data_IF_969402511555
#
_entry.id   IF_969402511555
#
_cell.length_a   1.000
_cell.length_b   1.000
_cell.length_c   1.000
_cell.angle_alpha   90.00
_cell.angle_beta   90.00
_cell.angle_gamma   90.00
#
_symmetry.space_group_name_H-M   'P 1'
#
loop_
_entity.id
_entity.type
_entity.pdbx_description
1 polymer ?
#
# COMPACT_ATOMS: atom_id res chain seq x y z
N UNK A 1 -40.80 -34.03 -3.94
CA UNK A 1 -39.63 -33.15 -4.13
C UNK A 1 -39.84 -32.69 -2.78
N UNK A 2 -38.73 -32.60 -1.95
CA UNK A 2 -38.96 -32.17 -0.14
C UNK A 2 -39.45 -30.79 0.03
N UNK A 3 -39.92 -29.97 0.57
CA UNK A 3 -40.31 -28.43 0.56
C UNK A 3 -39.15 -28.14 1.96
N UNK A 4 -38.16 -27.36 1.04
CA UNK A 4 -37.08 -26.80 1.97
C UNK A 4 -37.27 -25.90 2.48
N UNK A 5 -37.08 -25.83 3.54
CA UNK A 5 -37.97 -24.38 5.04
C UNK A 5 -37.44 -23.50 4.66
N UNK A 6 -37.58 -22.10 4.71
CA UNK A 6 -37.32 -20.90 4.09
C UNK A 6 -36.06 -20.65 4.89
N UNK A 7 -35.91 -21.45 6.04
CA UNK A 7 -34.25 -21.17 7.18
C UNK A 7 -32.91 -21.89 6.73
N UNK A 8 -33.85 -22.96 5.32
CA UNK A 8 -32.22 -23.80 4.67
C UNK A 8 -32.08 -23.29 4.25
N UNK A 9 -33.23 -22.36 3.19
CA UNK A 9 -32.65 -21.71 1.72
C UNK A 9 -31.91 -20.43 2.27
N UNK A 10 -32.40 -19.57 3.47
CA UNK A 10 -31.78 -18.63 4.00
C UNK A 10 -30.12 -18.81 4.12
N UNK A 11 -29.53 -20.17 4.82
CA UNK A 11 -29.15 -21.24 5.37
C UNK A 11 -27.82 -20.95 4.65
N UNK A 12 -28.37 -21.78 3.10
CA UNK A 12 -27.85 -21.78 1.84
C UNK A 12 -27.44 -20.88 1.39
N UNK A 13 -28.40 -19.57 0.79
CA UNK A 13 -27.60 -18.70 0.68
C UNK A 13 -26.61 -17.76 1.33
N UNK A 14 -26.74 -17.66 2.06
CA UNK A 14 -25.26 -17.58 3.49
C UNK A 14 -23.97 -17.94 3.40
N UNK A 15 -24.45 -19.62 3.25
CA UNK A 15 -23.19 -20.28 2.58
C UNK A 15 -22.67 -19.67 1.50
N UNK A 16 -23.57 -19.84 0.45
CA UNK A 16 -22.89 -19.25 -0.79
C UNK A 16 -22.32 -17.84 -1.19
N UNK A 17 -22.84 -17.02 -0.22
CA UNK A 17 -22.45 -15.83 -0.19
C UNK A 17 -20.84 -15.76 0.64
N UNK A 18 -21.09 -16.81 1.63
CA UNK A 18 -19.15 -16.91 2.31
C UNK A 18 -19.04 -17.74 0.94
N UNK A 19 -19.26 -18.11 0.46
CA UNK A 19 -17.86 -18.92 -0.70
C UNK A 19 -17.47 -17.71 -1.85
N UNK A 20 -18.25 -17.01 -2.02
CA UNK A 20 -17.89 -15.86 -3.12
C UNK A 20 -17.15 -14.82 -2.28
N UNK A 21 -16.99 -14.83 -0.81
CA UNK A 21 -16.37 -13.99 0.04
C UNK A 21 -15.48 -14.40 -0.36
N UNK A 22 -14.71 -15.36 -0.42
CA UNK A 22 -13.32 -16.51 -0.39
C UNK A 22 -12.79 -16.15 -1.87
N UNK A 23 -13.72 -16.55 -2.49
CA UNK A 23 -13.27 -16.69 -3.96
C UNK A 23 -13.34 -15.16 -4.39
N UNK A 24 -13.80 -14.25 -4.08
CA UNK A 24 -13.42 -12.53 -3.68
C UNK A 24 -12.03 -12.11 -3.78
N UNK A 25 -11.68 -12.99 -2.46
CA UNK A 25 -10.66 -12.58 -1.61
C UNK A 25 -9.43 -12.98 -2.22
N UNK A 26 -9.83 -14.14 -2.94
CA UNK A 26 -8.65 -14.91 -3.76
C UNK A 26 -8.06 -13.97 -5.27
N UNK A 27 -9.34 -13.68 -5.94
CA UNK A 27 -9.19 -12.53 -7.01
C UNK A 27 -8.58 -11.52 -6.42
N UNK A 28 -8.98 -10.83 -5.20
CA UNK A 28 -8.25 -9.33 -4.81
C UNK A 28 -6.89 -10.00 -4.49
N UNK A 29 -6.23 -11.13 -4.27
CA UNK A 29 -4.99 -11.34 -3.68
C UNK A 29 -3.79 -11.73 -5.29
N UNK A 30 -4.61 -12.40 -6.29
CA UNK A 30 -4.15 -12.64 -7.45
C UNK A 30 -3.99 -11.23 -8.08
N UNK A 31 -4.71 -10.57 -8.30
CA UNK A 31 -4.74 -8.84 -8.65
C UNK A 31 -3.52 -8.09 -7.98
N UNK A 32 -3.50 -8.39 -6.92
CA UNK A 32 -2.47 -7.54 -5.75
C UNK A 32 -1.04 -8.26 -6.19
N UNK A 33 -0.85 -9.51 -6.14
CA UNK A 33 0.60 -9.85 -6.23
C UNK A 33 1.15 -10.19 -7.24
N UNK A 34 -0.09 -10.18 -8.16
CA UNK A 34 0.87 -10.88 -9.72
C UNK A 34 0.57 -9.91 -10.48
N UNK A 35 -0.31 -8.84 -10.06
CA UNK A 35 -0.41 -7.86 -11.13
C UNK A 35 -0.20 -5.95 -10.42
N UNK A 36 -0.03 -6.06 -9.21
CA UNK A 36 0.09 -4.75 -8.73
C UNK A 36 -1.37 -3.97 -9.09
N UNK A 37 -2.14 -4.68 -9.13
CA UNK A 37 -3.95 -4.15 -8.98
C UNK A 37 -4.22 -3.55 -7.94
N UNK A 38 -4.77 -2.83 -7.50
CA UNK A 38 -5.47 -2.49 -6.05
C UNK A 38 -6.78 -2.40 -6.54
N UNK A 39 -7.57 -3.68 -6.08
CA UNK A 39 -9.32 -3.32 -5.84
C UNK A 39 -9.26 -2.58 -4.77
N UNK A 40 -10.52 -1.61 -4.70
CA UNK A 40 -11.19 -0.91 -3.55
C UNK A 40 -12.05 -0.90 -4.00
N UNK A 41 -13.32 -0.66 -2.57
CA UNK A 41 -14.84 -0.74 -2.88
C UNK A 41 -15.10 0.45 -2.65
N UNK A 42 -16.03 1.32 -3.24
CA UNK A 42 -16.35 2.38 -2.96
C UNK A 42 -15.13 3.38 -1.44
N UNK A 43 -13.38 3.18 -2.22
CA UNK A 43 -12.69 3.86 -1.39
C UNK A 43 -11.76 3.46 -0.36
N UNK A 44 -12.67 1.74 -0.05
CA UNK A 44 -12.74 1.11 0.86
C UNK A 44 -11.45 0.25 0.37
N UNK A 45 -10.17 -0.34 1.31
CA UNK A 45 -9.34 -1.29 0.81
C UNK A 45 -10.08 -2.31 1.04
N UNK A 46 -9.81 -3.48 -0.15
CA UNK A 46 -9.72 -4.23 0.45
C UNK A 46 -9.05 -5.72 0.60
N UNK A 47 -7.57 -5.16 0.06
CA UNK A 47 -6.51 -6.46 0.61
C UNK A 47 -6.59 -6.45 2.12
N UNK A 48 -6.18 -7.49 2.41
CA UNK A 48 -5.87 -8.23 4.07
C UNK A 48 -7.29 -8.18 4.79
N UNK A 49 -8.34 -7.87 3.98
CA UNK A 49 -10.05 -8.13 4.65
C UNK A 49 -10.30 -9.58 4.95
N UNK A 50 -10.97 -9.81 5.56
CA UNK A 50 -11.77 -11.35 5.66
C UNK A 50 -12.73 -11.44 5.10
N UNK A 51 -13.40 -12.64 5.12
CA UNK A 51 -14.67 -12.57 4.48
C UNK A 51 -16.06 -12.26 5.19
N UNK A 52 -16.32 -11.70 6.29
CA UNK A 52 -16.83 -10.88 6.87
C UNK A 52 -16.30 -9.38 6.89
N UNK A 53 -15.43 -9.07 6.57
CA UNK A 53 -15.18 -7.57 6.14
C UNK A 53 -15.74 -7.60 5.32
N UNK A 54 -15.60 -7.91 4.22
CA UNK A 54 -15.75 -8.03 2.56
C UNK A 54 -17.35 -7.96 2.59
N UNK A 55 -17.89 -9.26 3.59
CA UNK A 55 -19.48 -9.00 3.08
C UNK A 55 -19.93 -7.55 3.66
N UNK A 56 -19.71 -7.52 4.84
CA UNK A 56 -20.19 -6.02 5.48
C UNK A 56 -19.79 -4.84 4.83
N UNK A 57 -18.33 -4.82 4.25
CA UNK A 57 -18.61 -3.58 3.09
C UNK A 57 -19.76 -3.36 1.95
N UNK A 58 -19.77 -4.94 1.08
CA UNK A 58 -21.22 -4.80 0.49
C UNK A 58 -22.69 -4.19 1.18
N UNK A 59 -22.88 -4.56 2.26
CA UNK A 59 -24.12 -4.02 2.87
C UNK A 59 -23.27 -2.66 2.90
N UNK A 60 -22.60 -2.09 3.75
CA UNK A 60 -22.38 -0.35 3.70
C UNK A 60 -22.67 0.10 2.18
N UNK A 61 -22.17 -0.41 1.25
CA UNK A 61 -22.41 0.29 -0.05
C UNK A 61 -23.81 0.37 -0.14
N UNK A 62 -24.55 -0.67 0.20
CA UNK A 62 -26.24 -0.31 0.25
C UNK A 62 -26.66 0.69 1.08
N UNK A 63 -26.38 0.81 2.38
CA UNK A 63 -26.91 1.34 3.43
C UNK A 63 -26.80 2.62 3.05
N UNK A 64 -25.00 2.90 3.15
CA UNK A 64 -24.80 4.31 3.10
C UNK A 64 -23.95 5.14 2.05
N UNK A 65 -23.79 4.12 0.90
CA UNK A 65 -23.72 5.25 -0.26
C UNK A 65 -24.85 4.87 -1.45
N UNK A 66 -25.55 4.01 -1.20
CA UNK A 66 -26.95 4.11 -1.89
C UNK A 66 -26.46 4.12 -3.03
N UNK A 67 -25.66 2.65 -3.21
CA UNK A 67 -24.56 1.94 -4.78
C UNK A 67 -25.30 0.78 -4.08
N UNK A 68 -26.28 -0.35 -4.40
CA UNK A 68 -26.58 -1.75 -3.64
C UNK A 68 -25.76 -2.50 -4.43
N UNK A 69 -24.46 -3.02 -4.19
CA UNK A 69 -24.11 -4.21 -4.87
C UNK A 69 -24.13 -5.87 -3.73
N UNK A 70 -24.02 -6.73 -4.47
CA UNK A 70 -23.49 -8.04 -4.08
C UNK A 70 -22.06 -8.38 -4.21
N UNK A 71 -21.66 -9.47 -3.47
CA UNK A 71 -20.39 -10.02 -3.69
C UNK A 71 -20.20 -10.68 -4.74
N UNK A 72 -21.56 -11.10 -5.23
CA UNK A 72 -21.49 -12.11 -6.26
C UNK A 72 -21.06 -11.10 -7.63
N UNK A 73 -21.68 -10.02 -7.48
CA UNK A 73 -21.92 -9.56 -8.63
C UNK A 73 -20.04 -8.75 -8.57
N UNK A 74 -19.73 -8.54 -7.68
CA UNK A 74 -18.24 -8.17 -7.38
C UNK A 74 -17.50 -8.89 -7.91
N UNK A 75 -17.61 -10.24 -8.10
CA UNK A 75 -16.40 -11.30 -8.15
C UNK A 75 -16.75 -11.76 -9.56
N UNK A 76 -17.78 -11.10 -10.39
CA UNK A 76 -17.97 -11.21 -11.66
C UNK A 76 -17.03 -10.82 -12.07
N UNK A 77 -17.41 -9.02 -12.15
CA UNK A 77 -16.39 -8.07 -12.47
C UNK A 77 -15.16 -8.56 -12.01
N UNK A 78 -14.34 -8.75 -11.10
CA UNK A 78 -13.29 -8.77 -10.45
C UNK A 78 -12.83 -10.12 -11.45
N UNK A 79 -13.41 -11.10 -11.91
CA UNK A 79 -12.79 -12.56 -12.82
C UNK A 79 -12.49 -11.87 -14.46
N UNK A 80 -13.13 -10.83 -14.51
CA UNK A 80 -13.09 -9.91 -16.19
C UNK A 80 -12.03 -8.77 -16.12
N UNK A 81 -11.58 -8.55 -14.96
CA UNK A 81 -10.43 -7.89 -14.72
C UNK A 81 -9.29 -8.65 -14.77
N UNK A 82 -9.26 -9.98 -14.18
CA UNK A 82 -7.69 -10.70 -14.20
C UNK A 82 -7.29 -11.30 -15.59
N UNK A 83 -8.26 -11.79 -16.06
CA UNK A 83 -7.79 -11.68 -17.81
C UNK A 83 -7.21 -10.83 -19.01
N UNK A 84 -7.59 -9.83 -17.84
CA UNK A 84 -7.06 -8.38 -18.92
C UNK A 84 -5.37 -8.41 -18.60
N UNK A 85 -5.09 -7.47 -19.67
CA UNK A 85 -3.75 -7.38 -19.28
C UNK A 85 -3.48 -5.98 -18.99
N UNK A 86 -3.39 -5.26 -18.04
CA UNK A 86 -3.64 -3.76 -17.10
C UNK A 86 -2.18 -3.97 -16.38
N UNK A 87 -1.89 -2.79 -16.48
CA UNK A 87 -0.58 -1.69 -15.81
C UNK A 87 -1.20 -1.32 -14.56
N UNK A 88 0.09 -1.93 -13.53
CA UNK A 88 0.00 -1.53 -12.26
C UNK A 88 -1.30 -0.65 -11.70
N UNK A 89 -2.23 -0.48 -11.09
CA UNK A 89 -3.62 0.30 -10.78
C UNK A 89 -4.30 0.34 -9.88
N UNK A 90 -5.05 1.43 -9.48
CA UNK A 90 -5.95 0.99 -8.50
C UNK A 90 -7.88 1.99 -9.08
N UNK A 91 -8.37 0.36 -9.05
CA UNK A 91 -9.71 0.05 -9.19
C UNK A 91 -10.58 0.33 -8.33
N UNK A 92 -11.82 1.12 -8.78
CA UNK A 92 -13.01 1.00 -7.80
C UNK A 92 -13.55 0.11 -8.50
N UNK A 93 -13.73 -1.36 -7.79
CA UNK A 93 -14.38 -2.53 -7.96
C UNK A 93 -15.97 -2.19 -7.87
N UNK A 94 -16.55 -1.49 -6.31
CA UNK A 94 -17.65 -1.16 -6.23
C UNK A 94 -18.76 -0.02 -7.11
N UNK A 95 -17.68 1.05 -7.36
CA UNK A 95 -17.86 1.97 -9.24
C UNK A 95 -18.30 1.25 -10.24
N UNK A 96 -17.59 0.07 -11.05
CA UNK A 96 -17.73 -0.45 -11.84
C UNK A 96 -18.68 -1.72 -11.52
N UNK A 97 -18.93 -1.95 -10.66
CA UNK A 97 -20.07 -3.14 -10.61
C UNK A 97 -21.22 -2.49 -10.33
N UNK A 98 -21.63 -1.37 -9.95
CA UNK A 98 -22.84 -1.09 -10.05
C UNK A 98 -22.99 0.08 -10.91
N UNK A 99 -21.70 0.33 -11.88
CA UNK A 99 -22.24 0.86 -13.05
C UNK A 99 -22.80 -0.56 -14.44
N UNK A 100 -22.09 -1.25 -14.18
CA UNK A 100 -22.29 -2.47 -14.75
C UNK A 100 -24.07 -2.92 -14.48
N UNK A 101 -24.38 -2.53 -13.62
CA UNK A 101 -25.85 -3.18 -12.84
C UNK A 101 -26.88 -1.79 -13.83
N UNK A 102 -26.58 -0.97 -13.95
CA UNK A 102 -26.92 0.58 -14.72
C UNK A 102 -27.12 0.78 -16.56
N UNK A 103 -25.97 -0.49 -16.59
CA UNK A 103 -25.83 -0.45 -17.82
C UNK A 103 -25.85 -1.80 -19.04
N UNK A 104 -26.44 -2.76 -18.07
CA UNK A 104 -26.52 -4.38 -18.26
C UNK A 104 -26.70 -4.73 -19.83
N UNK A 105 -27.93 -3.81 -19.97
CA UNK A 105 -29.00 -4.01 -21.84
C UNK A 105 -28.04 -3.43 -22.80
N UNK A 106 -26.42 -3.08 -22.42
CA UNK A 106 -25.38 -2.18 -22.92
C UNK A 106 -24.71 -3.72 -23.29
N UNK A 107 -24.05 -4.33 -22.85
CA UNK A 107 -22.93 -5.45 -22.73
C UNK A 107 -23.77 -6.75 -22.92
N UNK A 108 -23.03 -7.67 -23.61
CA UNK A 108 -23.33 -9.29 -23.81
C UNK A 108 -22.73 -9.59 -22.35
N UNK A 109 -21.85 -9.33 -21.71
CA UNK A 109 -21.20 -9.70 -20.46
C UNK A 109 -20.39 -8.82 -19.76
N UNK A 110 -20.33 -9.17 -18.72
CA UNK A 110 -19.13 -8.62 -17.63
C UNK A 110 -17.81 -8.38 -18.47
N UNK A 111 -17.21 -8.95 -19.13
CA UNK A 111 -16.42 -9.21 -19.84
C UNK A 111 -16.39 -7.93 -21.03
N UNK A 112 -17.01 -7.89 -21.56
CA UNK A 112 -17.26 -6.88 -22.48
C UNK A 112 -17.48 -5.37 -22.18
N UNK A 113 -18.42 -5.25 -20.83
CA UNK A 113 -18.39 -4.19 -20.29
C UNK A 113 -17.10 -3.64 -19.95
N UNK A 114 -16.05 -4.23 -19.12
CA UNK A 114 -14.79 -4.40 -18.37
C UNK A 114 -13.51 -3.61 -19.45
N UNK A 115 -13.42 -4.26 -20.74
CA UNK A 115 -13.04 -4.17 -21.55
C UNK A 115 -13.39 -2.88 -21.75
N UNK A 116 -14.22 -2.64 -22.29
CA UNK A 116 -14.90 -1.22 -22.73
C UNK A 116 -14.26 0.28 -21.67
N UNK A 117 -14.58 -0.05 -20.63
CA UNK A 117 -14.57 0.44 -19.41
C UNK A 117 -12.95 0.93 -19.21
N UNK A 118 -12.21 0.00 -19.05
CA UNK A 118 -10.74 -0.02 -18.75
C UNK A 118 -9.65 -0.05 -20.11
N UNK A 119 -10.54 0.50 -21.52
CA UNK A 119 -9.81 0.34 -22.33
C UNK A 119 -8.51 1.28 -22.73
N UNK A 120 -8.89 2.74 -22.37
CA UNK A 120 -8.06 3.73 -21.79
C UNK A 120 -6.63 3.54 -20.95
N UNK A 121 -6.88 2.49 -20.04
CA UNK A 121 -5.83 2.64 -18.88
C UNK A 121 -4.22 1.54 -19.84
N UNK A 122 -4.60 1.34 -21.05
CA UNK A 122 -3.45 0.41 -21.91
C UNK A 122 -2.17 1.17 -22.12
N UNK A 123 -1.77 2.87 -22.01
CA UNK A 123 -1.14 3.72 -22.40
C UNK A 123 -0.54 3.83 -21.16
N UNK A 124 0.37 3.13 -20.48
CA UNK A 124 1.22 2.99 -19.44
C UNK A 124 2.50 3.15 -19.80
N UNK A 125 3.19 3.82 -19.04
CA UNK A 125 4.89 3.69 -19.42
C UNK A 125 5.18 2.86 -17.73
N UNK A 126 6.00 1.66 -18.02
CA UNK A 126 6.45 0.76 -16.90
C UNK A 126 7.38 1.97 -16.07
N UNK A 127 6.51 2.29 -14.58
CA UNK A 127 7.27 2.51 -13.40
C UNK A 127 8.16 1.21 -12.73
N UNK A 128 9.39 1.82 -12.94
CA UNK A 128 9.86 1.23 -12.16
C UNK A 128 9.86 1.15 -10.41
N UNK A 129 10.26 0.34 -9.56
CA UNK A 129 10.32 0.37 -8.12
C UNK A 129 11.07 1.36 -7.81
N UNK A 130 11.25 2.26 -6.66
CA UNK A 130 12.05 3.04 -5.81
C UNK A 130 12.40 2.75 -4.19
N UNK A 131 12.91 2.64 -4.77
CA UNK A 131 14.41 1.89 -3.17
C UNK A 131 13.59 3.09 -2.21
N UNK A 132 13.04 2.72 -1.02
CA UNK A 132 12.88 3.19 0.43
C UNK A 132 14.05 3.20 1.34
N UNK A 133 14.13 4.75 2.11
CA UNK A 133 15.14 4.64 3.53
C UNK A 133 14.11 5.39 4.33
N UNK A 134 14.06 4.46 5.27
CA UNK A 134 13.83 5.82 6.30
C UNK A 134 14.76 6.16 7.72
N UNK A 135 14.82 7.55 7.45
CA UNK A 135 15.80 7.85 7.79
C UNK A 135 15.14 8.53 9.63
N UNK A 136 15.34 8.07 10.63
CA UNK A 136 14.78 7.86 11.71
C UNK A 136 13.41 6.73 12.37
N UNK A 137 13.46 6.02 12.97
CA UNK A 137 12.98 5.06 13.52
C UNK A 137 11.72 5.40 14.82
N UNK A 138 11.51 6.69 14.86
CA UNK A 138 10.36 6.92 16.02
C UNK A 138 9.05 6.79 15.21
N UNK A 139 8.17 7.15 15.75
CA UNK A 139 6.37 6.62 15.66
C UNK A 139 6.28 6.64 14.36
N UNK A 140 6.40 7.72 13.65
CA UNK A 140 6.41 7.96 12.27
C UNK A 140 7.06 7.38 11.50
N UNK A 141 8.06 6.96 11.85
CA UNK A 141 9.35 6.08 10.88
C UNK A 141 8.46 5.01 10.82
N UNK A 142 8.49 4.77 11.94
CA UNK A 142 7.48 2.79 12.39
C UNK A 142 6.06 2.94 11.58
N UNK A 143 5.50 3.73 11.98
CA UNK A 143 3.62 3.82 10.96
C UNK A 143 4.21 3.58 9.27
N UNK A 144 5.33 4.43 8.96
CA UNK A 144 5.52 4.10 7.60
C UNK A 144 5.83 3.02 7.54
N UNK A 145 6.85 2.20 8.06
CA UNK A 145 7.52 1.26 7.69
C UNK A 145 6.09 0.07 7.72
N UNK A 146 5.22 0.07 8.58
CA UNK A 146 3.83 -0.81 8.57
C UNK A 146 2.89 -0.42 7.41
N UNK A 147 2.86 0.62 7.01
CA UNK A 147 1.81 1.24 6.50
C UNK A 147 3.01 0.01 4.65
N UNK A 148 4.28 0.50 4.64
CA UNK A 148 4.89 0.32 3.01
C UNK A 148 4.91 -1.20 3.46
N UNK A 149 4.94 -2.21 4.32
CA UNK A 149 4.95 -3.77 4.26
C UNK A 149 3.65 -3.83 4.09
N UNK A 150 2.27 -3.28 4.55
CA UNK A 150 1.14 -4.31 4.41
C UNK A 150 0.66 -3.90 2.81
N UNK A 151 1.53 -3.29 1.70
CA UNK A 151 1.09 -2.87 0.82
C UNK A 151 2.46 -3.64 -0.57
N UNK A 152 3.19 -4.55 -0.07
CA UNK A 152 3.76 -5.25 -1.05
C UNK A 152 3.17 -6.51 -1.55
N UNK A 153 3.40 -5.91 -3.32
CA UNK A 153 2.91 -7.10 -3.74
C UNK A 153 4.09 -7.03 -5.52
N UNK A 154 3.54 -8.17 -6.35
CA UNK A 154 4.33 -7.61 -7.29
C UNK A 154 4.28 -6.18 -8.08
N UNK A 155 5.50 -5.77 -8.52
CA UNK A 155 5.11 -3.92 -8.94
C UNK A 155 5.54 -2.92 -8.18
N UNK A 156 5.28 -3.51 -6.36
CA UNK A 156 5.43 -3.03 -5.58
C UNK A 156 6.62 -1.33 -5.84
N UNK A 157 6.07 -0.02 -6.09
CA UNK A 157 6.41 0.91 -6.65
C UNK A 157 7.65 1.55 -5.31
N UNK A 158 7.30 1.34 -4.05
CA UNK A 158 7.92 1.77 -2.90
C UNK A 158 8.76 0.39 -2.06
N UNK A 159 10.10 0.46 -2.05
CA UNK A 159 10.42 -0.83 -1.44
C UNK A 159 10.94 -0.26 -0.29
N UNK A 160 10.75 -0.41 1.02
CA UNK A 160 11.26 -0.35 2.20
C UNK A 160 12.28 -1.11 2.26
N UNK A 161 13.47 -0.68 1.89
CA UNK A 161 14.91 -1.28 2.12
C UNK A 161 15.72 -1.08 2.96
N UNK A 162 15.98 0.05 3.76
CA UNK A 162 16.34 -0.06 5.14
C UNK A 162 15.88 1.59 5.96
N UNK A 163 15.99 1.17 7.45
CA UNK A 163 16.03 1.94 8.60
C UNK A 163 17.22 2.45 9.03
N UNK A 164 17.81 3.88 9.32
CA UNK A 164 18.86 4.64 10.20
C UNK A 164 17.92 5.10 11.32
N UNK A 165 19.17 4.74 11.91
CA UNK A 165 19.00 4.92 13.33
C UNK A 165 20.54 5.39 13.95
N UNK A 166 20.40 6.39 15.01
CA UNK A 166 22.06 6.00 15.58
C UNK A 166 22.46 5.59 16.62
N UNK A 167 21.42 5.22 17.56
CA UNK A 167 22.02 3.88 18.59
C UNK A 167 22.77 2.75 18.29
N UNK A 168 23.69 2.45 18.14
CA UNK A 168 24.26 1.39 17.83
C UNK A 168 23.76 -0.04 17.45
N UNK A 169 23.66 -0.69 16.90
CA UNK A 169 23.14 -1.96 16.48
C UNK A 169 23.19 -2.81 17.51
N UNK A 170 23.01 -3.08 18.66
CA UNK A 170 23.32 -4.88 19.31
C UNK A 170 21.94 -5.68 19.48
N UNK A 171 21.96 -6.91 19.56
CA UNK A 171 20.54 -7.74 19.80
C UNK A 171 19.35 -7.33 20.45
N UNK A 172 19.56 -6.39 21.76
CA UNK A 172 18.83 -6.38 22.50
C UNK A 172 18.00 -5.08 21.96
N UNK A 173 18.66 -3.97 21.19
CA UNK A 173 18.62 -2.92 20.39
C UNK A 173 17.45 -2.75 19.14
N UNK A 174 18.39 -3.99 18.67
CA UNK A 174 17.12 -4.81 17.23
C UNK A 174 15.93 -5.52 17.96
N UNK A 175 15.82 -6.54 18.62
CA UNK A 175 14.68 -6.98 19.62
C UNK A 175 13.39 -5.61 20.13
N UNK A 176 14.09 -4.67 20.44
CA UNK A 176 13.56 -3.59 21.10
C UNK A 176 12.56 -3.07 20.01
N UNK A 177 13.37 -3.02 18.70
CA UNK A 177 12.96 -2.20 17.63
C UNK A 177 11.76 -3.12 17.23
N UNK A 178 12.09 -3.84 17.17
CA UNK A 178 11.04 -5.49 16.45
C UNK A 178 10.12 -5.11 17.13
N UNK A 179 10.20 -5.04 18.55
CA UNK A 179 8.83 -5.30 19.77
C UNK A 179 8.01 -3.76 19.61
N UNK A 180 8.85 -2.47 19.26
CA UNK A 180 8.02 -1.33 18.64
C UNK A 180 7.76 -1.44 17.54
N UNK A 181 8.01 -2.29 16.42
CA UNK A 181 7.40 -2.13 15.35
C UNK A 181 6.09 -2.74 15.79
N UNK A 182 5.97 -4.16 16.16
CA UNK A 182 4.87 -4.80 16.29
C UNK A 182 3.60 -4.45 16.80
N UNK A 183 4.27 -3.41 18.52
CA UNK A 183 2.99 -3.42 19.45
C UNK A 183 3.01 -1.68 19.20
N UNK A 184 1.96 -1.01 18.83
CA UNK A 184 1.64 0.38 19.32
C UNK A 184 0.40 1.15 19.67
N UNK A 185 1.52 2.03 21.03
CA UNK A 185 -0.38 2.04 22.01
C UNK A 185 -1.73 2.63 21.48
N UNK A 186 -1.11 3.25 19.99
CA UNK A 186 -2.76 4.25 19.28
C UNK A 186 -3.13 3.55 18.01
N UNK A 187 -2.11 2.81 17.63
CA UNK A 187 -2.61 1.80 16.52
C UNK A 187 -2.43 0.70 16.39
N UNK A 188 -2.48 0.22 17.52
CA UNK A 188 -2.48 -1.45 18.10
C UNK A 188 -1.73 -2.24 16.99
N UNK A 189 -1.63 -3.33 16.96
CA UNK A 189 -0.66 -4.51 16.46
C UNK A 189 -0.57 -4.46 15.25
N UNK A 190 0.85 -4.77 14.75
CA UNK A 190 0.67 -4.76 13.48
C UNK A 190 0.47 -6.21 12.73
N UNK A 191 -0.51 -5.93 12.09
CA UNK A 191 -0.87 -7.42 11.06
C UNK A 191 -0.13 -8.46 10.23
N UNK A 192 1.78 -8.60 10.61
CA UNK A 192 2.45 -9.45 10.18
C UNK A 192 3.51 -9.61 11.72
N UNK A 193 4.68 -10.40 10.69
CA UNK A 193 5.67 -10.70 11.22
C UNK A 193 6.93 -9.90 11.76
N UNK A 194 7.34 -9.60 12.62
CA UNK A 194 8.93 -8.93 12.86
C UNK A 194 9.31 -9.27 13.34
N UNK A 195 10.93 -10.06 12.71
CA UNK A 195 11.81 -11.09 13.63
C UNK A 195 13.24 -9.94 13.82
N UNK A 196 13.83 -9.83 14.87
CA UNK A 196 15.35 -9.47 14.52
C UNK A 196 16.11 -9.96 14.38
N UNK A 197 17.07 -9.75 13.18
CA UNK A 197 18.23 -10.36 12.65
C UNK A 197 19.44 -9.85 12.78
N UNK A 198 19.86 -10.03 14.35
CA UNK A 198 20.98 -9.76 14.59
C UNK A 198 22.45 -9.89 14.08
N UNK A 199 22.26 -11.23 12.95
CA UNK A 199 23.86 -11.80 12.60
C UNK A 199 24.05 -9.95 11.17
N UNK A 200 22.58 -10.12 10.63
CA UNK A 200 22.74 -9.25 9.65
C UNK A 200 22.47 -7.90 9.76
N UNK A 201 22.72 -7.30 10.59
CA UNK A 201 21.70 -5.90 11.78
C UNK A 201 20.16 -5.74 10.79
N UNK A 202 19.24 -6.49 10.77
CA UNK A 202 18.26 -6.12 10.39
C UNK A 202 16.88 -6.30 10.94
N UNK A 203 15.67 -6.17 10.47
CA UNK A 203 14.83 -6.45 10.43
C UNK A 203 13.92 -7.66 9.44
N UNK A 204 13.82 -8.53 9.52
CA UNK A 204 12.85 -9.28 8.93
C UNK A 204 10.89 -8.82 8.84
N UNK A 205 10.78 -8.12 7.78
CA UNK A 205 9.00 -8.17 8.36
C UNK A 205 8.63 -8.58 7.09
N UNK A 206 7.31 -9.57 7.13
CA UNK A 206 6.48 -10.74 6.73
C UNK A 206 7.60 -11.15 5.87
N UNK A 207 8.80 -11.61 6.15
CA UNK A 207 9.90 -12.18 5.20
C UNK A 207 10.84 -11.24 4.47
N UNK A 208 10.35 -9.83 4.55
CA UNK A 208 11.47 -8.86 3.63
C UNK A 208 12.06 -8.56 4.41
N UNK A 209 13.67 -8.58 4.12
CA UNK A 209 14.85 -8.04 5.27
C UNK A 209 14.97 -6.32 4.64
N UNK A 210 14.96 -5.60 5.88
CA UNK A 210 15.33 -4.19 5.89
C UNK A 210 16.67 -3.85 6.75
N UNK A 211 17.47 -3.68 6.36
CA UNK A 211 18.75 -2.97 6.97
C UNK A 211 18.35 -2.39 8.32
N UNK A 212 19.13 -2.14 9.06
CA UNK A 212 19.34 -1.11 10.19
C UNK A 212 20.42 -0.44 10.26
N UNK A 213 20.64 0.36 9.81
CA UNK A 213 21.83 1.37 9.43
C UNK A 213 22.04 2.13 10.80
N UNK A 214 23.19 2.31 10.85
CA UNK A 214 23.36 2.95 12.50
C UNK A 214 24.57 4.32 11.63
N UNK A 215 24.27 5.38 12.01
CA UNK A 215 24.73 6.66 11.36
C UNK A 215 24.22 7.56 12.61
N UNK A 216 25.58 9.11 12.57
CA UNK A 216 25.48 10.26 13.35
C UNK A 216 24.70 11.27 12.07
N UNK A 217 25.14 10.78 11.15
CA UNK A 217 25.09 12.24 10.09
C UNK A 217 24.84 11.60 8.55
N UNK A 218 23.76 11.85 8.12
CA UNK A 218 23.52 11.48 6.67
C UNK A 218 24.70 11.29 5.68
N UNK A 219 25.82 11.93 5.60
CA UNK A 219 27.06 11.95 4.80
C UNK A 219 27.87 10.54 5.06
N UNK A 220 27.66 10.04 6.63
CA UNK A 220 28.79 9.17 6.79
C UNK A 220 27.93 7.36 6.25
N UNK A 221 26.92 7.86 5.26
CA UNK A 221 26.34 6.64 4.57
C UNK A 221 26.25 6.40 3.33
N UNK A 222 26.89 5.13 2.89
CA UNK A 222 27.28 4.28 1.94
C UNK A 222 25.73 3.50 1.44
N UNK A 223 24.45 4.21 0.83
CA UNK A 223 23.61 3.20 0.41
C UNK A 223 23.66 2.26 -0.66
N UNK A 224 24.81 2.07 -1.47
CA UNK A 224 24.64 1.37 -2.24
C UNK A 224 25.93 0.17 -1.61
N UNK A 225 26.42 0.50 -0.65
CA UNK A 225 26.84 -0.91 0.29
C UNK A 225 25.72 -1.85 0.12
N UNK A 226 24.28 -1.69 0.16
CA UNK A 226 23.50 -2.31 0.93
C UNK A 226 22.84 -2.49 -0.41
N UNK A 227 22.79 -2.55 -1.66
CA UNK A 227 22.57 -2.70 -3.17
C UNK A 227 21.35 -1.82 -3.30
N UNK A 228 21.14 -0.68 -2.72
CA UNK A 228 20.15 0.52 -1.97
C UNK A 228 20.58 1.54 -3.54
N UNK A 229 19.63 1.90 -4.90
CA UNK A 229 20.25 2.89 -6.05
C UNK A 229 19.27 3.56 -5.86
N UNK A 230 19.20 4.81 -6.14
CA UNK A 230 18.25 5.82 -6.27
C UNK A 230 17.15 5.98 -5.37
N UNK A 231 17.51 6.19 -3.90
CA UNK A 231 16.48 5.51 -3.25
C UNK A 231 15.84 7.12 -2.76
N UNK A 232 15.01 7.02 -2.36
CA UNK A 232 13.79 8.34 -2.19
C UNK A 232 14.30 7.96 -0.37
N UNK A 233 14.89 8.98 0.52
CA UNK A 233 15.34 9.01 1.61
C UNK A 233 14.04 9.76 2.58
N UNK A 234 13.46 9.48 3.45
CA UNK A 234 11.99 9.84 4.30
C UNK A 234 12.52 9.86 5.54
N UNK A 235 13.14 11.39 5.90
CA UNK A 235 13.49 11.34 6.74
C UNK A 235 12.18 11.87 7.94
N UNK A 236 11.95 11.27 9.19
CA UNK A 236 10.79 11.22 10.42
C UNK A 236 11.67 11.65 11.43
N UNK A 237 12.74 12.42 11.67
CA UNK A 237 13.44 12.43 12.60
C UNK A 237 13.23 13.89 13.18
N UNK A 238 12.64 15.06 12.41
CA UNK A 238 12.00 16.36 12.97
C UNK A 238 13.46 16.91 13.04
N UNK A 239 14.68 17.03 12.55
CA UNK A 239 15.99 17.13 12.98
C UNK A 239 16.51 17.70 11.97
N UNK A 240 16.14 17.75 10.87
CA UNK A 240 16.45 18.51 9.18
C UNK A 240 14.89 19.04 8.76
N UNK A 241 14.68 20.20 9.47
CA UNK A 241 13.37 21.15 8.63
C UNK A 241 13.69 22.51 7.51
N UNK A 242 15.38 22.61 7.19
CA UNK A 242 15.63 23.11 6.03
C UNK A 242 16.04 22.62 4.50
N UNK A 243 16.33 23.17 3.53
CA UNK A 243 16.59 23.32 2.56
C UNK A 243 17.84 22.44 2.81
N UNK A 244 18.52 23.83 3.45
CA UNK A 244 19.87 23.31 2.97
C UNK A 244 20.06 21.65 4.16
N UNK A 245 19.39 21.63 5.22
CA UNK A 245 19.96 20.89 6.18
C UNK A 245 19.34 19.09 5.40
N UNK A 246 18.26 19.07 4.75
CA UNK A 246 17.63 17.95 4.32
C UNK A 246 18.50 17.73 2.92
N UNK A 247 19.33 18.72 2.07
CA UNK A 247 20.33 18.27 0.69
C UNK A 247 21.14 17.86 1.48
N UNK A 248 21.85 17.21 2.60
CA UNK A 248 22.53 16.68 3.30
C UNK A 248 22.50 15.11 3.04
N UNK A 249 21.16 14.89 3.24
CA UNK A 249 20.87 13.26 2.50
C UNK A 249 21.09 13.26 1.12
N UNK A 250 21.24 14.08 0.19
CA UNK A 250 21.57 14.07 -1.13
C UNK A 250 23.12 13.72 -1.28
N UNK A 251 23.89 13.85 -0.66
CA UNK A 251 25.35 13.91 -0.42
C UNK A 251 25.74 12.15 0.10
N UNK A 252 24.84 11.41 0.43
CA UNK A 252 25.10 10.02 0.68
C UNK A 252 24.91 9.18 -0.44
N UNK A 253 25.94 8.29 -0.89
CA UNK A 253 25.49 7.65 -2.69
C UNK A 253 24.31 6.77 -2.33
N UNK A 254 23.85 6.58 -3.82
CA UNK A 254 22.47 5.30 -3.64
C UNK A 254 21.15 6.77 -3.04
N UNK A 255 21.25 8.40 -2.89
CA UNK A 255 19.88 8.73 -2.37
C UNK A 255 19.72 9.41 -3.75
N UNK A 256 18.23 9.86 -4.07
CA UNK A 256 18.07 10.46 -5.21
C UNK A 256 16.97 11.40 -4.85
N UNK A 257 16.41 11.27 -3.52
CA UNK A 257 15.10 12.29 -3.18
C UNK A 257 14.92 12.32 -1.96
N UNK A 258 14.75 13.30 -1.37
CA UNK A 258 14.39 13.30 0.11
C UNK A 258 12.94 13.56 0.33
N UNK A 259 12.41 13.36 1.24
CA UNK A 259 10.87 13.61 1.72
C UNK A 259 11.08 13.49 2.99
N UNK A 260 10.68 14.90 3.54
CA UNK A 260 10.47 15.31 4.89
C UNK A 260 9.04 14.87 5.56
N UNK A 261 8.71 14.28 6.64
CA UNK A 261 7.41 14.35 7.58
C UNK A 261 7.31 14.70 7.81
N UNK A 262 7.12 16.48 7.84
CA UNK A 262 7.20 17.78 8.82
C UNK A 262 7.29 18.71 7.58
N UNK A 263 6.34 20.00 8.30
CA UNK A 263 6.66 21.13 7.65
C UNK A 263 7.88 21.37 7.54
N UNK A 264 8.24 22.06 6.39
CA UNK A 264 9.53 22.22 5.48
C UNK A 264 10.06 24.08 5.70
N UNK A 265 10.99 24.26 5.85
CA UNK A 265 11.14 25.43 5.52
C UNK A 265 12.11 25.73 4.22
N UNK A 266 11.65 26.41 2.88
CA UNK A 266 12.58 26.54 2.10
C UNK A 266 12.40 25.66 0.80
N UNK A 267 11.06 24.41 1.05
CA UNK A 267 11.15 23.34 0.97
C UNK A 267 9.82 23.32 0.07
N UNK A 268 9.33 22.61 -1.10
CA UNK A 268 8.02 22.81 -1.14
C UNK A 268 7.51 21.90 -0.06
N UNK A 269 6.10 21.96 0.18
CA UNK A 269 5.11 21.19 0.67
C UNK A 269 3.97 20.73 -0.04
N UNK A 270 3.99 19.87 -0.23
CA UNK A 270 3.27 18.69 -1.14
C UNK A 270 1.96 18.39 -0.78
N UNK A 271 0.99 18.41 -0.68
CA UNK A 271 -0.39 18.30 -0.38
C UNK A 271 -1.16 17.57 -1.28
N UNK A 272 -1.35 16.09 -1.45
CA UNK A 272 -2.31 15.32 -2.44
C UNK A 272 -3.43 15.93 -2.72
N UNK A 273 -3.62 15.98 -4.25
CA UNK A 273 -5.18 16.37 -4.77
C UNK A 273 -5.28 17.53 -4.44
N UNK A 274 -4.29 18.21 -3.87
CA UNK A 274 -4.28 20.06 -3.54
C UNK A 274 -3.52 20.81 -4.60
N UNK A 275 -1.71 20.52 -4.25
CA UNK A 275 -0.94 21.23 -4.84
C UNK A 275 0.47 20.19 -5.52
N UNK A 276 -0.17 18.98 -5.95
CA UNK A 276 0.80 17.41 -6.07
C UNK A 276 1.20 18.04 -7.68
N UNK A 277 0.01 18.59 -8.41
CA UNK A 277 0.40 18.40 -9.97
C UNK A 277 0.57 19.91 -10.40
N UNK A 278 1.22 20.63 -9.51
CA UNK A 278 2.44 22.21 -9.64
C UNK A 278 3.61 21.63 -9.78
N UNK A 279 4.11 20.19 -9.17
CA UNK A 279 5.51 20.65 -9.05
C UNK A 279 5.86 19.15 -10.21
N UNK A 280 6.87 19.07 -11.09
CA UNK A 280 7.40 18.09 -11.85
C UNK A 280 8.78 17.05 -10.54
N UNK A 281 8.33 15.95 -10.30
CA UNK A 281 9.15 14.95 -9.54
C UNK A 281 10.41 14.62 -10.26
N UNK A 282 10.83 15.18 -11.68
CA UNK A 282 11.99 15.11 -12.40
C UNK A 282 13.24 15.98 -11.77
N UNK A 283 12.82 17.34 -11.58
CA UNK A 283 13.08 18.48 -11.01
C UNK A 283 13.03 18.59 -9.49
N UNK A 284 11.60 18.40 -9.01
CA UNK A 284 12.80 18.56 -7.40
C UNK A 284 12.93 16.96 -6.65
N UNK A 285 14.10 17.33 -5.65
CA UNK A 285 14.49 16.26 -5.79
C UNK A 285 14.70 16.67 -4.03
N UNK A 286 13.68 17.66 -3.38
CA UNK A 286 13.76 17.80 -1.76
C UNK A 286 12.39 17.95 -1.71
N UNK A 287 11.45 17.78 -0.58
CA UNK A 287 9.94 17.96 -0.56
C UNK A 287 9.30 17.31 0.53
N UNK A 288 8.22 18.24 1.24
CA UNK A 288 7.99 18.25 2.23
C UNK A 288 6.26 17.36 1.45
N UNK A 289 5.83 16.19 2.56
CA UNK A 289 4.48 15.98 3.03
C UNK A 289 4.09 16.78 3.56
N UNK A 290 3.57 18.00 3.95
CA UNK A 290 3.15 18.87 5.07
C UNK A 290 1.74 17.93 5.74
N UNK A 291 2.68 18.06 7.27
CA UNK A 291 1.34 17.53 7.98
C UNK A 291 0.70 18.99 9.38
N UNK A 292 0.38 18.99 9.49
CA UNK A 292 -0.67 19.99 10.46
C UNK A 292 0.13 21.57 10.71
#
# INVERSE_FOLDING_TARGET
MSNISLYEKELAFQADRRKAGVEFIKIISDLWYDKSIELVLFRNQLIDKNVSEIINLHEYAGAFVEKPINVFDSVEIASAIVDLDLPPSRIDIGKLTYEYHLEDDKYNDAKAFVIDKLKNAKNFQEIKPKDVVLYGFGRIGRLLAREMMSKIGKGQQLRLRAIVTRDKNDAILLEKRASLLRYDSVHGDFQGSVIADPENNALLINGTTVHIITANSPEEIDYTAYGIEDALVIDNTGAFTTEEALKRHLTSKGADKVLLTAPGKGVPNIVYGVNHEEYNPDEVNIFSAASC
#
